data_IF_475228873270
#
_entry.id   IF_475228873270
#
_cell.length_a   1.000
_cell.length_b   1.000
_cell.length_c   1.000
_cell.angle_alpha   90.00
_cell.angle_beta   90.00
_cell.angle_gamma   90.00
#
_symmetry.space_group_name_H-M   'P 1'
#
loop_
_entity.id
_entity.type
_entity.pdbx_description
1 polymer ?
#
# COMPACT_ATOMS: atom_id res chain seq x y z
N UNK A 1 -21.31 24.76 6.60
CA UNK A 1 -20.13 24.13 6.12
C UNK A 1 -20.24 22.53 6.65
N UNK A 2 -19.13 22.01 5.37
CA UNK A 2 -19.31 20.32 5.34
C UNK A 2 -18.76 20.33 6.29
N UNK A 3 -18.95 19.12 6.79
CA UNK A 3 -18.45 17.99 7.94
C UNK A 3 -16.90 17.29 8.10
N UNK A 4 -16.74 17.75 6.92
CA UNK A 4 -14.97 17.36 6.63
C UNK A 4 -14.60 18.58 7.00
N UNK A 5 -14.88 19.94 6.45
CA UNK A 5 -14.35 21.32 6.97
C UNK A 5 -14.04 21.42 8.07
N UNK A 6 -15.51 21.22 9.40
CA UNK A 6 -15.42 21.39 10.50
C UNK A 6 -14.14 20.50 11.19
N UNK A 7 -14.31 19.57 10.78
CA UNK A 7 -13.12 18.73 11.43
C UNK A 7 -11.91 19.06 11.16
N UNK A 8 -11.91 19.28 9.85
CA UNK A 8 -9.95 20.14 9.59
C UNK A 8 -9.78 21.21 10.33
N UNK A 9 -10.79 21.93 10.55
CA UNK A 9 -11.13 23.23 11.62
C UNK A 9 -10.75 22.87 13.24
N UNK A 10 -11.50 22.00 13.40
CA UNK A 10 -11.47 21.58 14.84
C UNK A 10 -9.86 20.62 14.92
N UNK A 11 -9.72 19.75 14.58
CA UNK A 11 -8.24 18.84 15.06
C UNK A 11 -7.46 19.19 14.11
N UNK A 12 -6.93 20.10 13.09
CA UNK A 12 -5.89 20.93 12.45
C UNK A 12 -5.17 20.04 12.11
N UNK A 13 -5.84 18.70 11.27
CA UNK A 13 -5.68 17.54 10.81
C UNK A 13 -5.73 18.21 9.22
N UNK A 14 -4.78 18.41 8.31
CA UNK A 14 -4.74 18.67 7.39
C UNK A 14 -4.14 18.03 6.14
N UNK A 15 -3.58 16.90 7.08
CA UNK A 15 -2.67 16.07 5.83
C UNK A 15 -3.42 14.97 5.77
N UNK A 16 -4.03 14.29 4.61
CA UNK A 16 -4.55 12.77 4.40
C UNK A 16 -3.61 11.95 3.53
N UNK A 17 -3.68 10.72 3.92
CA UNK A 17 -2.36 9.86 2.65
C UNK A 17 -3.35 8.53 2.79
N UNK A 18 -4.21 8.62 1.65
CA UNK A 18 -5.18 7.07 1.56
C UNK A 18 -3.94 6.81 0.65
N UNK A 19 -4.35 5.09 1.01
CA UNK A 19 -3.17 3.98 0.18
C UNK A 19 -4.39 3.15 -0.47
N UNK A 20 -4.21 2.95 -1.41
CA UNK A 20 -4.68 1.64 -1.88
C UNK A 20 -3.99 0.64 -2.65
N UNK A 21 -4.26 -0.63 -3.16
CA UNK A 21 -3.21 -2.36 -3.74
C UNK A 21 -4.01 -1.97 -5.12
N UNK A 22 -4.63 -2.09 -5.60
CA UNK A 22 -5.52 -2.41 -6.77
C UNK A 22 -6.98 -1.62 -6.91
N UNK A 23 -7.05 -1.27 -8.19
CA UNK A 23 -8.74 -1.09 -8.89
C UNK A 23 -8.87 -1.76 -9.87
N UNK A 24 -9.69 -2.33 -9.82
CA UNK A 24 -10.13 -3.60 -11.32
C UNK A 24 -11.91 -3.61 -11.39
N UNK A 25 -12.29 -3.78 -12.34
CA UNK A 25 -13.96 -3.67 -12.60
C UNK A 25 -14.15 -5.45 -11.92
N UNK A 26 -13.38 -6.72 -12.46
CA UNK A 26 -13.93 -7.74 -11.91
C UNK A 26 -12.43 -8.76 -10.73
N UNK A 27 -13.19 -9.27 -9.84
CA UNK A 27 -12.28 -9.75 -8.60
C UNK A 27 -11.01 -10.85 -9.45
N UNK A 28 -10.16 -10.29 -9.03
CA UNK A 28 -8.83 -10.91 -9.06
C UNK A 28 -8.64 -12.31 -8.46
N UNK A 29 -8.35 -13.33 -9.09
CA UNK A 29 -8.32 -14.36 -8.26
C UNK A 29 -7.12 -14.79 -6.98
N UNK A 30 -5.92 -13.72 -7.25
CA UNK A 30 -5.16 -14.15 -6.29
C UNK A 30 -5.48 -12.84 -5.45
N UNK A 31 -6.37 -12.26 -5.34
CA UNK A 31 -6.89 -11.00 -4.43
C UNK A 31 -7.85 -11.23 -3.60
N UNK A 32 -9.04 -11.80 -4.77
CA UNK A 32 -10.59 -11.62 -3.82
C UNK A 32 -10.94 -12.31 -2.69
N UNK A 33 -10.17 -13.16 -2.17
CA UNK A 33 -10.09 -13.44 -0.84
C UNK A 33 -9.56 -13.51 0.51
N UNK A 34 -8.69 -12.16 0.08
CA UNK A 34 -7.77 -11.48 1.09
C UNK A 34 -8.76 -10.40 1.48
N UNK A 35 -9.17 -9.41 0.84
CA UNK A 35 -9.86 -7.86 0.82
C UNK A 35 -10.65 -7.50 -0.52
N UNK A 36 -11.34 -6.72 -0.81
CA UNK A 36 -12.54 -6.66 -1.71
C UNK A 36 -11.57 -5.04 -2.21
N UNK A 37 -11.35 -5.11 -3.27
CA UNK A 37 -10.63 -3.84 -4.21
C UNK A 37 -11.79 -3.33 -4.91
N UNK A 38 -11.58 -1.58 -5.25
CA UNK A 38 -12.77 -1.07 -5.75
C UNK A 38 -12.17 -1.48 -7.53
N UNK A 39 -14.01 -0.69 -7.37
CA UNK A 39 -14.06 -0.64 -8.73
C UNK A 39 -14.05 0.80 -9.27
N UNK A 40 -13.70 0.95 -10.86
CA UNK A 40 -13.11 2.50 -11.31
C UNK A 40 -14.38 3.31 -11.01
N UNK A 41 -15.12 3.23 -11.12
CA UNK A 41 -16.49 4.00 -10.63
C UNK A 41 -16.24 3.92 -9.19
N UNK A 42 -16.35 3.99 -8.33
CA UNK A 42 -15.68 4.01 -6.72
C UNK A 42 -14.37 4.49 -6.71
N UNK A 43 -13.15 3.91 -7.03
CA UNK A 43 -11.99 4.83 -6.84
C UNK A 43 -12.05 6.25 -8.03
N UNK A 44 -13.16 6.19 -8.69
CA UNK A 44 -12.82 7.87 -9.64
C UNK A 44 -14.04 8.47 -8.53
N UNK A 45 -15.12 8.07 -7.90
CA UNK A 45 -15.89 8.98 -6.38
C UNK A 45 -14.80 9.27 -5.10
N UNK A 46 -14.14 8.64 -5.06
CA UNK A 46 -13.09 8.36 -3.76
C UNK A 46 -12.18 9.73 -4.04
N UNK A 47 -11.97 9.95 -5.66
CA UNK A 47 -10.97 11.09 -6.08
C UNK A 47 -11.60 12.15 -6.24
N UNK A 48 -12.59 12.15 -6.93
CA UNK A 48 -13.67 13.56 -6.78
C UNK A 48 -14.31 13.75 -5.50
N UNK A 49 -14.47 13.00 -3.93
CA UNK A 49 -14.29 13.39 -2.81
C UNK A 49 -13.07 14.01 -2.34
N UNK A 50 -11.34 13.48 -2.94
CA UNK A 50 -10.25 13.98 -2.44
C UNK A 50 -10.40 15.50 -3.10
N UNK A 51 -10.09 15.42 -4.30
CA UNK A 51 -10.24 16.57 -4.66
C UNK A 51 -11.24 17.89 -4.46
N UNK A 52 -12.23 17.27 -3.90
CA UNK A 52 -13.30 18.52 -3.44
C UNK A 52 -12.91 19.04 -1.79
N UNK A 53 -12.14 18.54 -0.90
CA UNK A 53 -12.13 18.34 0.15
C UNK A 53 -10.63 18.80 0.38
N UNK A 54 -9.30 18.22 -0.56
CA UNK A 54 -8.01 18.44 -0.09
C UNK A 54 -7.05 18.90 -2.07
N UNK A 55 -6.62 19.63 -1.58
CA UNK A 55 -5.47 19.87 -2.37
C UNK A 55 -4.66 18.78 -3.29
N UNK A 56 -4.49 17.84 -4.06
CA UNK A 56 -3.17 16.71 -4.02
C UNK A 56 -1.78 17.51 -4.14
N UNK A 57 -1.20 16.53 -3.46
CA UNK A 57 0.78 16.74 -3.36
C UNK A 57 1.08 15.83 -3.95
N UNK A 58 2.34 16.04 -4.62
CA UNK A 58 3.60 15.38 -4.64
C UNK A 58 4.44 14.70 -3.87
N UNK A 59 5.03 13.78 -3.37
CA UNK A 59 6.31 13.13 -2.55
C UNK A 59 7.11 13.90 -2.03
N UNK A 60 7.43 15.38 -2.70
CA UNK A 60 8.64 16.33 -2.70
C UNK A 60 8.11 17.38 -1.76
N UNK A 61 6.79 17.66 -2.40
CA UNK A 61 5.96 18.56 -1.31
C UNK A 61 5.59 18.12 0.10
N UNK A 62 5.66 16.50 0.11
CA UNK A 62 5.24 16.32 1.49
C UNK A 62 6.58 15.34 2.17
N UNK A 63 7.37 15.76 1.69
CA UNK A 63 9.23 16.00 2.12
C UNK A 63 9.47 17.08 2.56
N UNK A 64 9.07 18.17 1.58
CA UNK A 64 9.49 19.82 1.82
C UNK A 64 8.67 19.72 3.55
N UNK A 65 7.77 19.42 3.69
CA UNK A 65 6.90 19.52 5.28
C UNK A 65 7.53 19.10 6.24
N UNK A 66 8.42 17.49 6.00
CA UNK A 66 9.24 16.94 6.83
C UNK A 66 10.15 17.82 7.23
N UNK A 67 11.23 18.21 6.20
CA UNK A 67 12.75 18.27 6.85
C UNK A 67 12.43 20.25 7.06
N UNK A 68 11.13 20.80 6.81
CA UNK A 68 11.22 22.30 7.04
C UNK A 68 10.40 22.40 8.98
N UNK A 69 10.19 21.15 9.09
CA UNK A 69 9.34 20.78 10.09
C UNK A 69 7.80 21.59 10.27
N UNK A 70 7.25 21.88 8.99
CA UNK A 70 5.86 22.60 8.49
C UNK A 70 4.78 21.71 8.39
N UNK A 71 3.50 22.24 8.53
CA UNK A 71 2.00 21.67 8.29
C UNK A 71 1.61 22.48 7.42
N UNK A 72 1.08 21.60 6.08
CA UNK A 72 0.05 22.62 5.27
C UNK A 72 -1.02 23.69 5.80
N UNK A 73 -0.92 24.91 5.21
CA UNK A 73 -1.77 25.75 5.27
C UNK A 73 -3.22 25.42 4.90
N UNK A 74 -3.36 24.68 4.06
CA UNK A 74 -4.65 23.76 3.46
C UNK A 74 -4.66 22.42 3.49
N UNK A 75 -6.14 22.04 3.42
CA UNK A 75 -5.78 20.54 3.36
C UNK A 75 -5.53 19.98 2.32
N UNK A 76 -4.63 19.05 2.41
CA UNK A 76 -4.01 18.55 1.57
C UNK A 76 -3.54 16.91 0.94
N UNK A 77 -3.71 15.79 0.37
CA UNK A 77 -3.71 14.92 0.37
C UNK A 77 -2.47 14.31 -0.56
N UNK A 78 -1.91 13.06 -0.56
CA UNK A 78 -1.27 12.16 -1.19
C UNK A 78 -1.23 11.05 -1.55
N UNK A 79 -1.51 10.28 -2.98
CA UNK A 79 -1.76 9.12 -3.26
C UNK A 79 -0.96 8.21 -2.44
N UNK A 80 -1.09 7.30 -2.20
CA UNK A 80 0.06 5.71 -2.51
C UNK A 80 -0.76 4.54 -2.46
N UNK A 81 0.03 3.85 -3.31
CA UNK A 81 -0.31 2.49 -4.01
C UNK A 81 0.68 1.72 -3.53
N UNK A 82 0.23 0.20 -3.21
CA UNK A 82 1.45 -0.67 -2.62
C UNK A 82 1.32 -1.69 -3.56
N UNK A 83 2.35 -2.77 -3.52
CA UNK A 83 2.61 -4.47 -4.02
C UNK A 83 2.83 -4.34 -5.61
N UNK A 84 3.17 -2.88 -6.00
CA UNK A 84 3.36 -3.18 -7.54
C UNK A 84 2.29 -4.06 -8.67
N UNK A 85 1.24 -3.92 -8.66
CA UNK A 85 0.27 -4.69 -9.21
C UNK A 85 -0.18 -4.04 -10.62
N UNK A 86 -0.15 -4.76 -11.95
CA UNK A 86 -0.10 -4.43 -13.08
C UNK A 86 -1.23 -3.26 -13.10
N UNK A 87 -2.19 -3.32 -12.41
CA UNK A 87 -3.76 -2.79 -12.62
C UNK A 87 -3.21 -0.78 -12.25
N UNK A 88 -2.03 -0.84 -11.69
CA UNK A 88 -2.00 0.57 -11.55
C UNK A 88 -1.28 1.12 -12.82
N UNK A 89 -0.54 0.49 -13.35
CA UNK A 89 -0.19 0.71 -14.98
C UNK A 89 -1.21 0.86 -15.72
N UNK A 90 -1.77 -0.08 -15.66
CA UNK A 90 -3.57 -0.42 -17.13
C UNK A 90 -4.37 0.43 -16.83
N UNK A 91 -4.83 0.79 -15.19
CA UNK A 91 -6.11 1.38 -14.87
C UNK A 91 -6.04 2.58 -13.99
N UNK A 92 -5.02 2.62 -12.74
CA UNK A 92 -4.96 3.99 -12.16
C UNK A 92 -4.16 5.12 -12.62
N UNK A 93 -2.82 4.46 -13.17
CA UNK A 93 -2.28 5.43 -13.44
C UNK A 93 -2.88 6.65 -14.61
N UNK A 94 -3.84 6.11 -15.85
CA UNK A 94 -4.26 6.71 -16.82
C UNK A 94 -5.17 7.92 -16.00
N UNK A 95 -6.01 7.21 -15.16
CA UNK A 95 -6.76 8.02 -14.14
C UNK A 95 -6.36 9.26 -13.75
N UNK A 96 -5.46 8.99 -12.99
CA UNK A 96 -4.51 9.86 -12.08
C UNK A 96 -4.29 11.12 -13.03
N UNK A 97 -3.23 10.71 -14.24
CA UNK A 97 -2.74 11.66 -15.45
C UNK A 97 -3.76 12.52 -15.81
N UNK A 98 -5.26 11.94 -16.39
CA UNK A 98 -6.20 12.39 -16.68
C UNK A 98 -6.41 14.13 -15.63
N UNK A 99 -6.74 13.16 -14.20
CA UNK A 99 -7.26 14.39 -13.61
C UNK A 99 -5.85 14.70 -12.98
N UNK A 100 -5.00 15.02 -13.01
CA UNK A 100 -3.74 15.72 -12.52
C UNK A 100 -3.32 15.23 -10.98
N UNK A 101 -3.35 14.38 -10.04
CA UNK A 101 -3.06 13.80 -9.45
C UNK A 101 -1.93 13.23 -8.96
N UNK A 102 -1.01 13.74 -8.60
CA UNK A 102 0.66 12.61 -8.33
C UNK A 102 0.14 11.93 -7.26
N UNK A 103 1.30 9.92 -7.36
CA UNK A 103 1.03 9.67 -6.62
C UNK A 103 2.49 9.01 -5.83
N UNK A 104 2.80 7.70 -5.06
CA UNK A 104 3.79 7.31 -4.99
C UNK A 104 3.04 5.85 -4.89
N UNK A 105 4.22 5.09 -5.82
CA UNK A 105 3.86 3.93 -6.10
C UNK A 105 4.80 2.86 -5.49
N UNK A 106 4.47 2.08 -4.29
CA UNK A 106 5.69 1.02 -3.44
C UNK A 106 4.99 -0.53 -4.08
N UNK A 107 6.58 -0.64 -5.07
CA UNK A 107 6.76 -2.22 -5.22
C UNK A 107 8.02 -3.11 -3.94
N UNK A 108 7.34 -4.41 -4.67
CA UNK A 108 8.14 -5.30 -4.04
C UNK A 108 9.19 -5.72 -5.05
N UNK A 109 10.35 -5.81 -4.46
CA UNK A 109 11.42 -5.93 -5.65
C UNK A 109 11.42 -7.63 -5.98
N UNK A 110 11.70 -8.26 -5.20
CA UNK A 110 11.37 -10.06 -5.35
C UNK A 110 9.68 -10.23 -6.42
N UNK A 111 9.19 -9.44 -6.58
CA UNK A 111 7.93 -9.89 -7.47
C UNK A 111 7.89 -8.95 -8.75
N UNK A 112 8.40 -8.17 -8.91
CA UNK A 112 9.22 -7.13 -10.02
C UNK A 112 9.00 -8.03 -11.25
N UNK A 113 8.47 -7.93 -12.48
CA UNK A 113 8.60 -9.06 -13.54
C UNK A 113 7.53 -10.28 -13.38
N UNK A 114 7.08 -10.48 -12.53
CA UNK A 114 6.79 -11.59 -12.02
C UNK A 114 7.26 -12.83 -11.91
N UNK A 115 8.48 -12.53 -11.16
CA UNK A 115 9.70 -13.60 -11.10
C UNK A 115 9.38 -14.25 -9.24
N UNK A 116 8.30 -13.79 -8.80
CA UNK A 116 7.66 -15.12 -7.65
C UNK A 116 6.42 -14.70 -7.35
N UNK A 117 5.42 -14.98 -6.53
CA UNK A 117 4.26 -14.87 -6.23
C UNK A 117 3.97 -14.27 -4.31
N UNK A 118 3.47 -13.04 -4.28
CA UNK A 118 3.23 -13.02 -2.86
C UNK A 118 2.57 -13.97 -2.21
N UNK A 119 3.04 -14.26 -0.75
CA UNK A 119 2.71 -15.83 0.06
C UNK A 119 0.76 -15.42 0.05
N UNK A 120 0.50 -14.36 0.46
CA UNK A 120 -1.00 -13.96 0.48
C UNK A 120 -1.92 -14.39 -0.92
N UNK A 121 -1.38 -14.23 -1.67
CA UNK A 121 -1.49 -14.17 -3.30
C UNK A 121 -1.87 -15.68 -3.39
N UNK A 122 -0.61 -16.55 -3.19
CA UNK A 122 -0.62 -17.85 -2.94
C UNK A 122 -1.87 -18.58 -2.36
N UNK A 123 -2.29 -18.31 -1.11
CA UNK A 123 -3.67 -18.26 0.00
C UNK A 123 -4.61 -18.15 -0.82
N UNK A 124 -4.64 -16.78 -1.35
CA UNK A 124 -5.80 -16.59 -2.16
C UNK A 124 -6.18 -17.75 -3.56
N UNK A 125 -5.52 -18.02 -3.88
CA UNK A 125 -5.47 -18.95 -5.30
C UNK A 125 -5.87 -20.18 -4.55
N UNK A 126 -5.01 -20.90 -3.91
CA UNK A 126 -5.57 -22.48 -3.21
C UNK A 126 -6.69 -22.19 -3.21
N UNK A 127 -7.30 -20.92 -2.09
CA UNK A 127 -8.63 -21.08 -1.58
C UNK A 127 -9.65 -21.56 -2.99
N UNK A 128 -9.23 -20.45 -3.98
CA UNK A 128 -9.87 -20.57 -5.20
C UNK A 128 -9.95 -22.00 -5.73
N UNK A 129 -9.17 -22.30 -5.68
CA UNK A 129 -9.09 -23.59 -6.38
C UNK A 129 -9.74 -24.55 -5.44
N UNK A 130 -9.50 -24.59 -4.51
CA UNK A 130 -10.32 -25.63 -3.63
C UNK A 130 -12.12 -25.64 -3.21
N UNK A 131 -12.44 -24.21 -3.70
CA UNK A 131 -14.16 -23.67 -4.15
C UNK A 131 -14.38 -24.21 -5.12
N UNK A 132 -13.57 -24.36 -6.17
CA UNK A 132 -13.72 -25.14 -7.91
C UNK A 132 -14.09 -26.95 -7.18
N UNK A 133 -13.62 -26.93 -7.00
CA UNK A 133 -13.23 -28.49 -6.55
C UNK A 133 -14.41 -28.92 -5.69
N UNK A 134 -15.20 -28.13 -4.42
CA UNK A 134 -16.26 -28.14 -3.90
C UNK A 134 -15.59 -29.21 -2.10
N UNK A 135 -13.69 -29.16 -2.19
CA UNK A 135 -13.08 -29.27 -1.30
C UNK A 135 -12.99 -28.14 -0.23
N UNK A 136 -13.24 -26.79 -0.19
CA UNK A 136 -13.08 -25.90 0.69
C UNK A 136 -14.18 -26.26 1.68
N UNK A 137 -13.65 -26.30 3.09
CA UNK A 137 -14.11 -26.11 4.52
C UNK A 137 -13.94 -24.89 5.37
N UNK A 138 -14.52 -24.32 5.76
CA UNK A 138 -14.26 -23.12 6.94
C UNK A 138 -13.05 -23.19 7.33
N UNK A 139 -13.02 -24.32 8.28
CA UNK A 139 -11.51 -24.51 8.70
C UNK A 139 -10.72 -24.36 8.05
N UNK A 140 -10.43 -25.01 6.64
CA UNK A 140 -9.14 -25.02 5.67
C UNK A 140 -9.26 -23.83 5.27
N UNK A 141 -10.47 -22.89 5.26
CA UNK A 141 -10.30 -21.25 4.46
C UNK A 141 -9.28 -21.04 5.87
N UNK A 142 -9.42 -20.81 6.93
CA UNK A 142 -9.10 -20.04 8.02
C UNK A 142 -7.86 -20.52 8.26
N UNK A 143 -7.33 -22.49 8.19
CA UNK A 143 -5.65 -22.57 8.00
C UNK A 143 -5.04 -21.92 7.08
N UNK A 144 -5.89 -21.83 5.94
CA UNK A 144 -4.79 -21.27 4.43
C UNK A 144 -4.83 -19.44 4.82
N UNK A 145 -6.15 -18.66 4.92
CA UNK A 145 -5.62 -17.27 5.84
C UNK A 145 -4.89 -17.13 6.92
N UNK A 146 -4.87 -17.82 7.40
CA UNK A 146 -3.83 -18.17 8.77
C UNK A 146 -2.48 -18.08 8.92
N UNK A 147 -1.99 -18.70 7.36
CA UNK A 147 -0.33 -18.99 7.29
C UNK A 147 0.64 -17.97 7.78
N UNK A 148 1.09 -18.30 8.28
CA UNK A 148 2.57 -16.83 8.53
C UNK A 148 2.96 -17.16 7.33
N UNK A 149 4.60 -16.01 7.85
CA UNK A 149 5.41 -15.86 6.48
C UNK A 149 6.43 -16.91 6.74
N UNK A 150 6.71 -17.21 8.15
CA UNK A 150 7.69 -18.37 8.49
C UNK A 150 7.33 -19.94 7.72
N UNK A 151 5.60 -19.99 7.64
CA UNK A 151 4.95 -21.39 7.02
C UNK A 151 4.38 -21.29 5.83
N UNK A 152 4.72 -20.21 4.98
CA UNK A 152 4.31 -20.31 3.67
C UNK A 152 4.50 -20.80 2.69
N UNK A 153 5.57 -21.88 3.27
CA UNK A 153 5.64 -23.43 2.44
C UNK A 153 4.52 -24.12 2.34
N UNK A 154 3.86 -24.38 3.18
CA UNK A 154 2.50 -25.07 3.83
C UNK A 154 1.57 -25.01 2.59
N UNK A 155 2.10 -23.75 1.87
CA UNK A 155 0.42 -23.48 1.08
C UNK A 155 1.15 -24.47 -0.75
N UNK A 156 2.00 -24.55 -0.52
CA UNK A 156 2.47 -25.73 -1.99
C UNK A 156 1.49 -26.98 -2.10
N UNK A 157 0.73 -27.54 -0.78
CA UNK A 157 0.15 -28.38 -0.81
C UNK A 157 -1.27 -28.38 -1.84
N UNK A 158 -1.78 -27.12 -1.38
CA UNK A 158 -3.04 -26.75 -2.00
C UNK A 158 -2.69 -26.33 -3.26
N UNK A 159 -1.89 -25.38 -3.54
CA UNK A 159 -1.73 -24.88 -5.61
C UNK A 159 0.13 -25.21 -5.34
N UNK A 160 0.60 -25.92 -6.15
CA UNK A 160 1.96 -26.20 -6.28
C UNK A 160 3.09 -24.91 -6.94
N UNK A 161 4.18 -24.68 -7.20
CA UNK A 161 4.41 -24.23 -7.72
C UNK A 161 4.45 -24.20 -9.39
N UNK A 162 4.55 -25.31 -9.70
CA UNK A 162 3.98 -25.18 -11.44
C UNK A 162 2.87 -24.54 -11.56
N UNK A 163 2.07 -24.66 -10.72
CA UNK A 163 1.03 -23.81 -11.02
C UNK A 163 1.39 -22.38 -10.77
N UNK A 164 1.76 -21.88 -9.78
CA UNK A 164 2.12 -20.96 -9.57
C UNK A 164 3.22 -20.17 -10.78
N UNK A 165 4.02 -20.61 -11.44
CA UNK A 165 4.77 -20.56 -12.88
C UNK A 165 3.83 -20.16 -13.79
N UNK A 166 2.75 -21.19 -13.85
CA UNK A 166 1.97 -21.08 -15.01
C UNK A 166 0.93 -19.81 -14.63
N UNK A 167 0.55 -19.51 -13.77
CA UNK A 167 -0.24 -18.19 -13.04
C UNK A 167 0.97 -16.97 -13.25
N UNK A 168 2.45 -17.11 -13.12
CA UNK A 168 2.72 -15.81 -13.41
C UNK A 168 3.21 -15.66 -14.69
N UNK A 169 3.28 -16.53 -15.20
CA UNK A 169 3.43 -16.48 -16.92
C UNK A 169 2.02 -15.78 -17.84
N UNK A 170 0.66 -16.57 -17.14
CA UNK A 170 -0.11 -16.20 -17.81
C UNK A 170 -1.13 -14.71 -17.27
N UNK A 171 -0.94 -14.40 -16.09
CA UNK A 171 -2.08 -13.76 -15.08
C UNK A 171 -1.19 -12.13 -15.29
N UNK A 172 0.37 -12.23 -14.91
CA UNK A 172 1.56 -11.28 -14.98
C UNK A 172 0.99 -10.11 -14.13
N UNK A 173 0.70 -10.63 -13.02
CA UNK A 173 0.14 -10.03 -11.91
C UNK A 173 0.50 -8.37 -11.33
N UNK A 174 2.57 -8.44 -11.91
CA UNK A 174 2.71 -7.27 -11.27
C UNK A 174 3.28 -6.42 -11.97
N UNK A 175 3.90 -5.22 -11.71
CA UNK A 175 4.28 -4.26 -12.93
C UNK A 175 6.05 -5.33 -13.59
N UNK A 176 6.16 -4.89 -14.64
CA UNK A 176 7.36 -4.73 -14.93
C UNK A 176 8.65 -3.56 -14.76
N UNK A 177 9.84 -4.31 -15.03
CA UNK A 177 10.99 -2.61 -14.58
C UNK A 177 10.17 -1.54 -16.43
N UNK A 178 9.93 -2.18 -16.99
CA UNK A 178 9.65 -1.44 -18.45
C UNK A 178 8.20 -0.02 -17.87
N UNK A 179 7.28 -1.20 -17.04
CA UNK A 179 5.68 -0.21 -16.74
C UNK A 179 6.60 0.80 -15.65
N UNK A 180 7.38 0.37 -14.40
CA UNK A 180 7.38 0.98 -13.45
C UNK A 180 8.61 2.36 -14.14
N UNK A 181 9.50 2.19 -14.68
CA UNK A 181 10.34 3.42 -15.47
C UNK A 181 9.26 4.66 -16.47
N UNK A 182 8.28 3.71 -17.03
CA UNK A 182 7.26 4.99 -17.52
C UNK A 182 6.44 5.45 -16.69
N UNK A 183 5.95 4.71 -15.71
CA UNK A 183 5.18 5.52 -14.48
C UNK A 183 6.23 6.79 -13.82
N UNK A 184 7.72 6.23 -13.71
CA UNK A 184 8.50 7.50 -13.48
C UNK A 184 8.35 8.43 -14.07
N UNK A 185 9.20 8.10 -15.22
CA UNK A 185 8.85 9.12 -16.36
C UNK A 185 7.29 9.52 -16.85
N UNK A 186 6.43 9.55 -16.54
CA UNK A 186 4.80 10.21 -16.49
C UNK A 186 5.10 10.90 -15.05
N UNK A 187 5.73 10.80 -13.89
CA UNK A 187 5.85 11.70 -13.04
C UNK A 187 5.73 11.19 -11.51
N UNK A 188 4.44 9.51 -11.54
CA UNK A 188 4.68 9.35 -10.57
C UNK A 188 6.50 8.94 -9.39
N UNK A 189 6.14 8.73 -8.45
CA UNK A 189 7.45 8.70 -7.47
C UNK A 189 7.18 7.22 -7.16
N UNK A 190 7.80 6.56 -7.15
CA UNK A 190 8.29 5.09 -7.42
C UNK A 190 8.97 4.82 -5.66
N UNK A 191 8.40 3.98 -4.59
CA UNK A 191 8.69 3.76 -4.08
C UNK A 191 9.26 2.26 -3.11
N UNK A 192 9.74 1.68 -2.76
CA UNK A 192 10.08 0.32 -1.55
C UNK A 192 9.42 -0.52 -0.47
N UNK A 193 8.95 -1.43 -0.90
CA UNK A 193 7.68 -2.18 -0.39
C UNK A 193 8.43 -3.52 0.34
N UNK A 194 9.72 -3.34 1.14
CA UNK A 194 10.40 -4.60 0.80
C UNK A 194 10.37 -5.79 -0.06
N UNK A 195 10.95 -6.81 0.13
CA UNK A 195 11.51 -7.98 -1.13
C UNK A 195 10.48 -8.64 -1.16
N UNK A 196 10.00 -9.52 -0.08
CA UNK A 196 8.45 -10.46 -0.09
C UNK A 196 8.04 -10.28 0.76
N UNK A 197 7.54 -9.49 0.62
CA UNK A 197 6.19 -8.69 1.85
C UNK A 197 6.23 -9.59 3.16
N UNK A 198 7.29 -9.50 4.10
CA UNK A 198 6.55 -10.10 4.81
C UNK A 198 6.20 -8.98 6.50
N UNK A 199 5.27 -9.36 7.47
CA UNK A 199 5.12 -9.07 8.56
C UNK A 199 6.40 -8.65 9.42
N UNK A 200 6.92 -7.15 9.39
CA UNK A 200 8.56 -6.85 10.07
C UNK A 200 8.17 -7.19 11.59
N UNK A 201 7.52 -7.29 12.12
CA UNK A 201 7.32 -7.75 13.82
C UNK A 201 7.62 -9.41 13.65
N UNK A 202 7.68 -10.49 12.55
CA UNK A 202 7.43 -11.53 12.62
C UNK A 202 9.16 -12.19 12.33
N UNK A 203 9.94 -11.29 11.87
CA UNK A 203 11.66 -11.17 11.09
C UNK A 203 12.23 -10.19 11.84
N UNK A 204 13.70 -11.30 12.19
CA UNK A 204 14.20 -10.23 12.91
C UNK A 204 14.88 -9.18 12.60
N UNK A 205 15.52 -8.21 13.35
CA UNK A 205 16.47 -6.95 12.96
C UNK A 205 16.87 -6.72 11.87
N UNK A 206 17.91 -7.99 11.38
CA UNK A 206 18.94 -8.05 10.56
C UNK A 206 18.11 -8.53 9.35
N UNK A 207 17.23 -9.20 9.42
CA UNK A 207 16.11 -9.13 7.71
C UNK A 207 15.12 -8.04 7.36
N UNK A 208 14.65 -7.50 8.56
CA UNK A 208 14.39 -6.06 8.05
C UNK A 208 14.96 -5.47 7.72
N UNK A 209 16.41 -5.46 8.13
CA UNK A 209 17.23 -4.28 7.57
C UNK A 209 17.62 -4.46 5.97
N UNK A 210 17.96 -6.06 5.85
CA UNK A 210 17.83 -6.60 4.52
C UNK A 210 17.06 -6.37 3.75
N UNK A 211 15.82 -6.63 3.97
CA UNK A 211 14.92 -6.51 2.98
C UNK A 211 14.65 -5.17 2.81
N UNK A 212 14.96 -3.86 3.64
CA UNK A 212 14.26 -2.87 3.22
C UNK A 212 15.34 -1.83 2.62
N UNK A 213 16.79 -2.36 2.40
CA UNK A 213 18.15 -2.01 2.16
C UNK A 213 17.70 -2.64 0.58
N UNK A 214 17.96 -3.90 0.86
CA UNK A 214 17.70 -4.64 -0.97
C UNK A 214 16.61 -3.60 -1.81
N UNK A 215 15.77 -3.78 -1.16
CA UNK A 215 14.33 -3.10 -2.28
C UNK A 215 14.42 -1.48 -2.09
N UNK A 216 14.73 -0.95 -1.62
CA UNK A 216 15.46 0.37 -1.93
C UNK A 216 16.69 0.85 -2.93
N UNK A 217 17.15 -0.36 -2.97
CA UNK A 217 18.82 -0.56 -3.87
C UNK A 217 18.18 -1.03 -5.20
N UNK A 218 17.50 -2.03 -5.34
CA UNK A 218 16.28 -1.98 -6.67
C UNK A 218 15.72 -1.01 -7.02
N UNK A 219 14.88 -0.47 -6.13
CA UNK A 219 14.23 1.13 -6.84
C UNK A 219 15.16 1.96 -7.05
N UNK A 220 16.28 2.33 -6.66
CA UNK A 220 17.33 3.18 -7.37
C UNK A 220 17.93 3.00 -8.28
N UNK A 221 18.17 1.58 -8.61
CA UNK A 221 18.81 0.58 -9.69
C UNK A 221 18.22 1.04 -11.08
N UNK A 222 16.86 0.84 -11.04
CA UNK A 222 15.81 1.26 -12.04
C UNK A 222 15.15 2.69 -12.14
N UNK A 223 15.33 3.31 -11.50
CA UNK A 223 14.72 4.39 -11.64
C UNK A 223 15.21 5.90 -11.25
N UNK A 224 15.87 7.16 -11.64
CA UNK A 224 16.81 7.67 -11.67
C UNK A 224 14.96 8.83 -10.50
N UNK A 225 15.82 8.78 -9.45
CA UNK A 225 14.66 9.67 -8.50
C UNK A 225 15.42 10.01 -7.28
N UNK A 226 15.04 11.22 -6.59
CA UNK A 226 15.91 11.75 -5.52
C UNK A 226 15.27 11.00 -4.15
N UNK A 227 14.23 11.10 -4.18
CA UNK A 227 13.48 10.42 -2.63
C UNK A 227 13.67 8.84 -2.65
N UNK A 228 14.05 8.63 -1.73
CA UNK A 228 14.37 7.03 -1.02
C UNK A 228 12.98 7.35 -0.02
N UNK A 229 12.30 6.49 -0.39
CA UNK A 229 11.03 6.31 0.58
C UNK A 229 10.75 4.77 0.60
N UNK A 230 9.59 4.57 1.54
CA UNK A 230 9.71 2.95 1.78
C UNK A 230 8.09 3.03 2.97
N UNK A 231 7.76 2.08 2.15
CA UNK A 231 6.44 1.44 2.82
C UNK A 231 6.28 0.36 3.74
N UNK A 232 5.77 0.47 4.66
CA UNK A 232 6.16 -1.10 5.72
C UNK A 232 5.01 -2.15 4.94
N UNK A 233 4.94 -3.43 4.57
CA UNK A 233 4.29 -4.31 4.45
C UNK A 233 3.20 -4.81 5.58
N UNK A 234 1.41 -4.27 5.40
CA UNK A 234 0.65 -4.81 6.22
C UNK A 234 0.83 -3.68 7.33
N UNK A 235 2.11 -3.35 7.70
CA UNK A 235 2.33 -2.72 9.44
C UNK A 235 3.03 -2.24 9.64
N UNK A 236 3.46 -1.30 10.29
CA UNK A 236 4.99 -0.63 11.18
C UNK A 236 4.47 -1.06 12.71
N UNK A 237 3.40 -1.50 12.84
CA UNK A 237 2.84 -2.03 14.33
C UNK A 237 4.15 -3.32 14.98
N UNK A 238 4.63 -2.77 16.04
CA UNK A 238 5.85 -3.84 17.06
C UNK A 238 7.30 -3.15 16.44
N UNK A 239 7.22 -2.73 14.99
CA UNK A 239 8.59 -2.39 14.68
C UNK A 239 10.00 -1.75 15.50
N UNK A 240 10.83 -2.52 15.85
CA UNK A 240 11.16 -1.74 17.37
C UNK A 240 12.43 0.01 16.55
N UNK A 241 12.16 0.42 17.93
CA UNK A 241 12.91 1.90 17.53
C UNK A 241 14.08 1.87 17.15
N UNK A 242 14.87 0.49 17.43
CA UNK A 242 16.30 0.41 16.81
C UNK A 242 16.00 0.89 15.34
N UNK A 243 15.19 -0.07 14.84
CA UNK A 243 15.36 -0.17 13.58
C UNK A 243 14.73 1.06 12.67
N UNK A 244 14.10 2.20 13.09
CA UNK A 244 13.85 3.44 12.86
C UNK A 244 15.27 4.04 12.61
N UNK A 245 16.01 4.12 13.61
CA UNK A 245 17.46 4.86 13.72
C UNK A 245 17.96 4.29 12.79
N UNK A 246 18.08 2.82 12.53
CA UNK A 246 19.34 1.98 11.87
C UNK A 246 18.85 2.57 10.05
N UNK A 247 17.56 3.11 9.91
CA UNK A 247 17.40 3.15 7.85
C UNK A 247 17.01 4.76 8.65
N UNK A 248 17.22 5.57 9.89
CA UNK A 248 17.11 7.33 8.86
C UNK A 248 17.41 8.01 7.87
N UNK A 249 19.01 7.14 8.17
CA UNK A 249 20.02 7.95 7.13
C UNK A 249 20.00 7.89 6.03
N UNK A 250 19.31 7.07 5.47
CA UNK A 250 19.20 5.60 4.31
C UNK A 250 18.10 5.88 3.34
N UNK A 251 16.99 6.56 4.05
CA UNK A 251 15.54 7.13 3.53
C UNK A 251 15.01 8.55 3.96
N UNK A 252 13.87 8.79 3.11
CA UNK A 252 14.06 10.13 3.44
C UNK A 252 12.66 10.43 3.95
N UNK A 253 11.31 9.29 3.69
CA UNK A 253 9.99 8.92 4.31
C UNK A 253 10.04 7.71 4.36
N UNK A 254 9.38 7.27 5.35
CA UNK A 254 8.22 5.63 5.60
C UNK A 254 7.31 6.05 6.07
N UNK A 255 6.49 4.84 5.43
CA UNK A 255 5.08 4.91 5.54
C UNK A 255 4.45 3.64 6.62
N UNK A 256 3.64 4.04 7.40
CA UNK A 256 2.66 3.06 8.37
C UNK A 256 1.16 3.26 7.67
N UNK A 257 0.21 2.54 8.29
CA UNK A 257 -1.19 2.09 8.36
C UNK A 257 -2.06 2.20 9.44
N UNK A 258 -1.45 3.30 10.34
CA UNK A 258 -2.12 3.34 11.62
C UNK A 258 -3.11 5.04 11.47
N UNK A 259 -3.83 5.28 10.22
CA UNK A 259 -4.47 6.28 9.59
C UNK A 259 -3.86 7.73 10.43
N UNK A 260 -4.78 8.51 11.43
CA UNK A 260 -4.53 9.72 11.58
C UNK A 260 -3.74 9.86 12.78
N UNK A 261 -3.28 8.23 13.24
CA UNK A 261 -2.69 8.42 14.65
C UNK A 261 -1.13 9.36 14.29
N UNK A 262 -0.93 9.91 15.56
CA UNK A 262 0.49 10.89 16.07
C UNK A 262 1.59 9.88 15.45
N UNK A 263 2.32 10.43 14.84
CA UNK A 263 3.75 9.70 14.36
C UNK A 263 4.73 9.61 15.33
N UNK A 264 5.10 8.43 15.93
CA UNK A 264 6.02 9.02 16.68
C UNK A 264 7.99 8.54 16.65
N UNK A 265 7.91 8.09 15.40
CA UNK A 265 9.28 8.65 14.30
C UNK A 265 8.47 10.31 13.43
N UNK A 266 9.36 10.58 13.31
CA UNK A 266 9.38 12.49 12.64
C UNK A 266 8.83 11.75 10.99
N UNK A 267 9.88 11.18 10.30
CA UNK A 267 9.93 10.57 9.06
C UNK A 267 9.05 9.40 8.96
N UNK A 268 7.91 8.59 9.70
CA UNK A 268 7.40 7.83 9.39
C UNK A 268 5.40 8.30 9.52
N UNK A 269 5.07 8.67 8.34
CA UNK A 269 3.64 9.30 7.70
C UNK A 269 2.87 7.75 7.99
N UNK A 270 1.62 8.23 8.80
CA UNK A 270 0.55 7.42 8.93
C UNK A 270 -0.18 7.07 7.43
N UNK A 271 -0.80 5.98 6.96
CA UNK A 271 -1.68 6.42 5.99
C UNK A 271 -3.05 5.38 6.22
N UNK A 272 -3.79 6.04 5.73
CA UNK A 272 -5.59 5.51 5.12
C UNK A 272 -6.22 4.99 4.63
N UNK A 273 -5.77 3.04 5.07
CA UNK A 273 -6.47 2.27 4.19
C UNK A 273 -8.06 2.74 3.59
N UNK A 274 -7.14 2.84 2.30
CA UNK A 274 -8.71 2.81 1.77
C UNK A 274 -9.93 1.54 0.98
N UNK A 275 -9.10 0.05 0.82
CA UNK A 275 -9.58 -0.90 0.77
C UNK A 275 -9.71 -1.46 2.24
N UNK A 276 -11.11 -1.67 2.52
CA UNK A 276 -11.93 -2.33 3.60
C UNK A 276 -12.36 -3.26 3.17
N UNK A 277 -12.26 -5.03 4.02
CA UNK A 277 -13.62 -5.65 3.92
C UNK A 277 -15.11 -5.19 4.18
N UNK A 278 -15.49 -4.22 4.24
CA UNK A 278 -16.67 -3.28 3.69
C UNK A 278 -16.98 -2.44 2.87
N UNK A 279 -18.42 -2.39 2.60
CA UNK A 279 -18.13 -1.26 1.58
C UNK A 279 -18.13 0.14 1.71
N UNK A 280 -17.35 0.25 2.26
CA UNK A 280 -17.56 1.81 3.06
C UNK A 280 -16.48 2.64 2.25
N UNK A 281 -17.03 3.97 1.44
CA UNK A 281 -16.64 4.89 0.91
C UNK A 281 -15.53 5.60 1.52
N UNK A 282 -14.10 5.79 0.17
CA UNK A 282 -13.48 6.81 1.30
C UNK A 282 -13.71 7.76 1.96
N UNK A 283 -14.87 8.70 1.70
CA UNK A 283 -15.49 9.94 2.31
C UNK A 283 -15.80 9.17 3.96
N UNK A 284 -16.77 8.21 4.04
CA UNK A 284 -16.98 7.56 4.94
C UNK A 284 -15.91 7.22 6.16
N UNK A 285 -15.01 6.40 5.37
CA UNK A 285 -13.28 5.85 5.87
C UNK A 285 -12.86 7.55 6.76
N UNK A 286 -12.36 8.35 5.48
CA UNK A 286 -11.53 9.74 6.33
C UNK A 286 -12.95 10.35 7.64
N UNK A 287 -14.29 10.66 7.40
CA UNK A 287 -14.79 10.74 8.43
C UNK A 287 -14.93 10.73 9.70
N UNK A 288 -14.95 8.85 9.71
CA UNK A 288 -14.90 8.08 10.66
C UNK A 288 -13.03 8.53 11.40
N UNK A 289 -12.29 8.22 10.85
CA UNK A 289 -10.47 8.49 10.84
C UNK A 289 -11.08 10.21 12.01
N UNK A 290 -11.58 10.96 11.18
CA UNK A 290 -11.52 13.02 11.94
C UNK A 290 -12.27 12.31 13.00
N UNK A 291 -13.05 11.67 13.25
CA UNK A 291 -14.20 12.05 14.36
C UNK A 291 -13.36 10.67 15.68
N UNK A 292 -12.85 9.84 15.15
CA UNK A 292 -11.76 8.64 15.81
C UNK A 292 -10.67 10.00 16.57
N UNK A 293 -9.65 10.59 15.57
CA UNK A 293 -9.05 11.00 16.27
C UNK A 293 -9.10 12.19 17.01
N UNK A 294 -10.64 13.12 16.45
CA UNK A 294 -11.29 14.50 17.59
C UNK A 294 -11.76 13.74 18.80
N UNK A 295 -12.36 12.55 19.05
CA UNK A 295 -12.08 11.75 20.53
C UNK A 295 -11.04 11.37 21.20
N UNK A 296 -9.95 11.16 20.89
CA UNK A 296 -9.04 10.68 21.36
C UNK A 296 -7.93 12.36 21.62
N UNK A 297 -8.00 13.14 21.41
CA UNK A 297 -7.90 14.30 21.70
C UNK A 297 -8.85 15.27 23.11
N UNK A 298 -9.77 14.51 23.48
CA UNK A 298 -10.83 14.92 24.19
C UNK A 298 -10.40 14.21 25.64
N UNK A 299 -10.11 13.25 25.80
CA UNK A 299 -9.17 12.07 26.36
C UNK A 299 -8.27 11.95 26.55
#
# INVERSE_FOLDING_TARGET
>A
MNLITLFQAITKQKLALPFYHAVAEQPLPHIQHLYRMKTVKEFQKDLDFLLKHFEPINAETLYQFHINKTVPQKPVFHLTFDDGLKEIYEIVAPILLQKGVPATLFVNSGFVDNKALFYRYHASLAIQKLLQKDKLTNSLRTEILSCSYQNRNNLFQYFSQQQIDDFLQNEKPYLTVEQIKTLCAQGFTIGAHSEDHPYYYEISLEEQLRQTLSSLEFVSSIVNQKLRLFAFPFTDYNVSRKFFNDIEPLIDLSFGTANFKKNEVSFNYQRIAAEKKTMDSLEFIVKKEYLKYWVKRLF
#
